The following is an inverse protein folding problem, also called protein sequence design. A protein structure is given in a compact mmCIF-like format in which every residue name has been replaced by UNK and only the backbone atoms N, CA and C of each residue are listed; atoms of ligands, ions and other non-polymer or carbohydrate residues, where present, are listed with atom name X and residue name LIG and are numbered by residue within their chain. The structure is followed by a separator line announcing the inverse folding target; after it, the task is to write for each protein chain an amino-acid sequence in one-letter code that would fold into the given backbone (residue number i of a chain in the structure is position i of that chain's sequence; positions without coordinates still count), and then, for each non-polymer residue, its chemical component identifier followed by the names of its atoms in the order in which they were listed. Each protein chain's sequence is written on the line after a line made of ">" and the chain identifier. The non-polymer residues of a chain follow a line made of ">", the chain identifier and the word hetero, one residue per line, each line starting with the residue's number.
data_IF_626931331093
#
_entry.id   IF_626931331093
#
_cell.length_a   1.000
_cell.length_b   1.000
_cell.length_c   1.000
_cell.angle_alpha   90.00
_cell.angle_beta   90.00
_cell.angle_gamma   90.00
#
_symmetry.space_group_name_H-M   'P 1'
#
loop_
_entity.id
_entity.type
_entity.pdbx_description
1 polymer ?
#
# COMPACT_ATOMS: atom_id res chain seq x y z
N UNK A 1 9.40 15.59 12.68
CA UNK A 1 8.34 16.13 12.74
C UNK A 1 7.76 14.83 11.38
N UNK A 2 6.64 14.51 11.32
CA UNK A 2 5.88 13.53 10.30
C UNK A 2 5.42 14.47 9.09
N UNK A 3 5.56 14.48 7.96
CA UNK A 3 4.95 15.27 6.94
C UNK A 3 3.68 14.70 6.81
N UNK A 4 2.91 15.90 7.10
CA UNK A 4 1.32 15.86 7.17
C UNK A 4 1.05 15.75 5.47
N UNK A 5 0.51 14.66 5.77
CA UNK A 5 -0.44 13.81 4.43
C UNK A 5 -1.71 14.84 4.08
N UNK A 6 -1.89 15.54 4.90
CA UNK A 6 -3.27 16.09 5.33
C UNK A 6 -4.09 17.13 4.51
N UNK A 7 -2.65 17.56 3.82
CA UNK A 7 -4.00 18.73 2.76
C UNK A 7 -3.42 18.36 1.58
N UNK A 8 -3.35 17.33 0.64
CA UNK A 8 -3.23 16.45 -0.53
C UNK A 8 -4.55 15.81 -0.95
N UNK A 9 -5.19 15.53 0.48
CA UNK A 9 -6.17 14.37 0.55
C UNK A 9 -7.27 15.37 0.12
N UNK A 10 -7.39 16.41 0.43
CA UNK A 10 -8.66 17.68 0.12
C UNK A 10 -9.08 18.15 -1.17
N UNK A 11 -7.75 18.34 -1.73
CA UNK A 11 -8.02 18.58 -3.83
C UNK A 11 -7.55 17.56 -4.15
N UNK A 12 -7.75 15.93 -4.36
CA UNK A 12 -7.86 15.26 -5.60
C UNK A 12 -8.91 14.98 -5.66
N UNK A 13 -9.61 15.05 -5.23
CA UNK A 13 -11.25 14.69 -5.61
C UNK A 13 -11.32 13.15 -5.21
N UNK A 14 -12.65 13.01 -4.54
CA UNK A 14 -13.21 11.53 -4.45
C UNK A 14 -12.21 10.17 -5.03
N UNK A 15 -11.93 10.66 -6.39
CA UNK A 15 -10.61 9.17 -6.74
C UNK A 15 -9.31 8.93 -6.55
N UNK A 16 -9.16 9.88 -5.51
CA UNK A 16 -7.74 9.85 -4.36
C UNK A 16 -7.48 8.68 -3.93
N UNK A 17 -7.45 7.41 -4.29
CA UNK A 17 -7.81 6.02 -3.07
C UNK A 17 -6.95 6.22 -1.75
N UNK A 18 -6.32 7.45 -1.35
CA UNK A 18 -6.44 7.54 0.10
C UNK A 18 -7.44 7.88 0.75
N UNK A 19 -8.32 8.18 0.06
CA UNK A 19 -9.50 8.13 1.17
C UNK A 19 -10.51 6.90 1.25
N UNK A 20 -10.50 6.09 0.54
CA UNK A 20 -11.12 4.62 0.95
C UNK A 20 -10.52 3.97 2.28
N UNK A 21 -8.92 4.31 2.45
CA UNK A 21 -8.18 3.72 3.69
C UNK A 21 -8.37 4.47 5.00
N UNK A 22 -8.64 5.82 5.28
CA UNK A 22 -8.44 6.32 5.50
C UNK A 22 -10.91 6.40 6.12
N UNK A 23 -11.29 6.38 5.33
CA UNK A 23 -12.98 5.71 5.50
C UNK A 23 -13.59 4.63 6.42
N UNK A 24 -12.42 3.69 6.17
CA UNK A 24 -13.23 2.73 6.64
C UNK A 24 -13.78 1.19 6.08
N UNK A 25 -13.95 1.58 4.56
CA UNK A 25 -15.41 1.12 3.60
C UNK A 25 -14.67 -0.63 3.07
N UNK A 26 -13.43 -0.54 3.86
CA UNK A 26 -13.42 -2.31 3.40
C UNK A 26 -13.11 -3.30 4.41
N UNK A 27 -13.66 -3.90 4.93
CA UNK A 27 -14.21 -4.88 5.86
C UNK A 27 -13.25 -6.26 6.39
N UNK A 28 -11.87 -5.80 5.48
CA UNK A 28 -10.98 -7.38 5.69
C UNK A 28 -9.36 -6.45 6.35
N UNK A 29 -9.72 -4.73 5.95
CA UNK A 29 -8.65 -3.46 6.28
C UNK A 29 -9.09 -3.11 7.71
N UNK A 30 -10.17 -2.74 7.88
CA UNK A 30 -11.12 -1.99 8.70
C UNK A 30 -10.24 -2.54 10.27
N UNK A 31 -10.11 -3.54 10.33
CA UNK A 31 -9.74 -3.98 11.75
C UNK A 31 -8.33 -4.02 12.02
N UNK A 32 -7.80 -3.84 11.04
CA UNK A 32 -6.12 -3.95 11.10
C UNK A 32 -5.46 -2.04 11.31
N UNK A 33 -6.41 -1.13 10.89
CA UNK A 33 -5.58 0.09 11.43
C UNK A 33 -5.08 0.16 12.67
N UNK A 34 -4.38 1.72 12.98
CA UNK A 34 -3.65 2.02 11.89
C UNK A 34 -2.25 1.32 11.22
N UNK A 35 -2.43 1.49 10.17
CA UNK A 35 -1.42 0.99 8.54
C UNK A 35 0.04 1.91 8.86
N UNK A 36 1.09 1.07 9.11
CA UNK A 36 2.38 1.91 8.34
C UNK A 36 2.90 1.58 6.89
N UNK A 37 3.16 2.76 5.94
CA UNK A 37 3.66 2.60 5.02
C UNK A 37 5.15 2.03 5.03
N UNK A 38 5.46 0.40 4.34
CA UNK A 38 6.83 0.14 4.76
C UNK A 38 7.69 0.30 3.22
N UNK A 39 6.88 -0.15 2.12
CA UNK A 39 7.00 -0.15 0.75
C UNK A 39 6.06 0.17 0.04
N UNK A 40 6.12 0.33 -1.41
CA UNK A 40 5.34 0.45 -2.13
C UNK A 40 6.29 0.28 -3.60
N UNK A 41 5.42 0.11 -4.90
CA UNK A 41 6.36 0.09 -6.52
C UNK A 41 4.87 0.61 -7.06
N UNK A 42 5.95 1.75 -7.96
CA UNK A 42 5.11 2.28 -8.96
C UNK A 42 5.63 1.83 -10.21
N UNK A 43 4.49 1.95 -11.55
CA UNK A 43 4.74 0.99 -12.65
C UNK A 43 3.82 2.41 -13.78
N UNK A 44 4.59 2.40 -14.92
CA UNK A 44 3.86 3.14 -15.92
C UNK A 44 3.24 2.69 -16.83
N UNK A 45 2.46 1.55 -17.13
CA UNK A 45 1.63 0.53 -17.54
C UNK A 45 0.92 -0.33 -16.38
N UNK A 46 -0.66 0.18 -16.66
CA UNK A 46 -1.71 -0.95 -15.92
C UNK A 46 -1.66 -2.11 -16.03
N UNK A 47 -1.16 -2.90 -17.44
CA UNK A 47 -1.07 -4.00 -17.74
C UNK A 47 -0.25 -4.90 -16.61
N UNK A 48 1.50 -4.43 -16.75
CA UNK A 48 2.12 -4.47 -15.71
C UNK A 48 2.43 -4.31 -14.18
N UNK A 49 1.29 -3.17 -13.37
CA UNK A 49 0.89 -3.45 -12.18
C UNK A 49 0.56 -4.06 -12.02
N UNK A 50 -0.76 -4.84 -12.71
CA UNK A 50 -1.73 -5.91 -12.71
C UNK A 50 -0.83 -7.19 -12.31
N UNK A 51 0.21 -7.31 -13.31
CA UNK A 51 0.43 -8.58 -13.32
C UNK A 51 1.36 -8.41 -12.35
N UNK A 52 2.03 -7.39 -11.70
CA UNK A 52 2.97 -7.37 -10.60
C UNK A 52 2.30 -8.03 -9.42
N UNK A 53 0.96 -7.21 -8.91
CA UNK A 53 -0.02 -7.27 -8.06
C UNK A 53 -0.32 -8.52 -7.72
N UNK A 54 -0.87 -9.32 -9.40
CA UNK A 54 -1.22 -10.67 -9.11
C UNK A 54 -0.09 -11.36 -8.92
N UNK A 55 1.11 -11.40 -8.88
CA UNK A 55 2.30 -11.77 -8.69
C UNK A 55 2.57 -11.99 -6.90
N UNK A 56 2.65 -11.11 -6.33
CA UNK A 56 2.97 -10.32 -4.59
C UNK A 56 1.58 -11.55 -4.08
N UNK A 57 0.26 -11.58 -4.55
CA UNK A 57 -0.63 -12.71 -4.13
C UNK A 57 0.11 -14.04 -3.90
N UNK A 58 0.66 -14.64 -5.04
CA UNK A 58 1.42 -15.59 -4.53
C UNK A 58 2.06 -15.83 -3.63
N UNK A 59 2.31 -17.69 -3.26
CA UNK A 59 3.40 -18.08 -2.10
C UNK A 59 4.87 -17.45 -2.39
N UNK A 60 5.41 -17.08 -4.09
CA UNK A 60 6.36 -17.34 -4.21
C UNK A 60 6.50 -15.53 -4.65
N UNK A 61 5.65 -14.68 -4.79
CA UNK A 61 5.29 -13.30 -4.26
C UNK A 61 5.71 -13.21 -3.45
N UNK A 62 5.05 -13.28 -2.14
CA UNK A 62 4.83 -13.47 -0.84
C UNK A 62 6.18 -13.81 -0.37
N UNK A 63 7.04 -14.64 -0.88
CA UNK A 63 8.46 -14.57 -0.33
C UNK A 63 9.98 -13.77 -0.53
N UNK A 64 9.47 -13.64 -2.17
CA UNK A 64 9.94 -12.21 -2.88
C UNK A 64 10.11 -10.76 -1.80
N UNK A 65 8.62 -10.91 -1.64
CA UNK A 65 8.18 -9.54 -1.02
C UNK A 65 8.53 -9.26 0.36
N UNK A 66 8.71 -10.44 1.27
CA UNK A 66 9.81 -10.53 2.81
C UNK A 66 11.00 -10.77 2.20
N UNK A 67 12.09 -10.79 1.49
CA UNK A 67 13.42 -10.16 0.75
C UNK A 67 13.27 -9.19 0.45
N UNK A 68 12.38 -8.30 0.31
CA UNK A 68 12.57 -7.15 -0.53
C UNK A 68 12.42 -6.63 0.75
N UNK A 69 12.12 -6.21 1.78
CA UNK A 69 11.65 -5.93 2.94
C UNK A 69 12.41 -6.42 3.96
N UNK A 70 13.24 -7.36 3.98
CA UNK A 70 13.50 -8.14 4.55
C UNK A 70 14.18 -6.97 6.02
N UNK A 71 15.20 -6.18 6.00
CA UNK A 71 15.67 -5.49 6.54
C UNK A 71 15.25 -4.19 7.11
N UNK A 72 13.82 -3.87 6.59
CA UNK A 72 13.03 -3.13 6.90
C UNK A 72 12.33 -3.60 7.92
N UNK A 73 11.58 -4.81 8.05
CA UNK A 73 10.99 -6.07 9.06
C UNK A 73 11.33 -5.84 10.47
N UNK A 74 13.22 -6.16 10.43
CA UNK A 74 13.72 -6.17 11.35
C UNK A 74 14.06 -4.88 12.38
N UNK A 75 13.58 -3.62 11.63
CA UNK A 75 13.38 -2.31 12.50
C UNK A 75 12.33 -1.62 12.91
N UNK A 76 10.93 -2.80 12.37
CA UNK A 76 10.10 -2.05 13.33
C UNK A 76 9.54 -3.15 14.27
#
# INVERSE_FOLDING_TARGET
>A
QPFLLDNVAIQLGPWSGYNVLAQNQNTSTSKRLPLKLIYYEAHLSKEDAKRREKYFKTTKGKATLHQIIRISLQKL
#
